data_IF_530227497252
#
_entry.id   IF_530227497252
#
_cell.length_a   1.000
_cell.length_b   1.000
_cell.length_c   1.000
_cell.angle_alpha   90.00
_cell.angle_beta   90.00
_cell.angle_gamma   90.00
#
_symmetry.space_group_name_H-M   'P 1'
#
loop_
_entity.id
_entity.type
_entity.pdbx_description
1 polymer ?
#
# COMPACT_ATOMS: atom_id res chain seq x y z
N UNK A 1 18.52 -12.23 0.78
CA UNK A 1 17.66 -12.15 0.30
C UNK A 1 17.04 -10.56 -0.32
N UNK A 2 17.59 -9.97 0.61
CA UNK A 2 17.46 -7.94 0.51
C UNK A 2 18.24 -8.31 -1.63
N UNK A 3 19.20 -8.27 -1.53
CA UNK A 3 20.14 -8.06 -2.66
C UNK A 3 19.54 -8.85 -3.72
N UNK A 4 19.62 -10.28 -3.55
CA UNK A 4 18.68 -11.00 -4.53
C UNK A 4 17.71 -10.78 -5.23
N UNK A 5 16.54 -10.47 -4.41
CA UNK A 5 15.53 -9.66 -4.50
C UNK A 5 15.44 -8.09 -5.02
N UNK A 6 16.54 -7.62 -5.15
CA UNK A 6 16.77 -6.56 -5.73
C UNK A 6 17.38 -6.74 -6.88
N UNK A 7 18.70 -7.36 -7.41
CA UNK A 7 18.69 -7.73 -8.57
C UNK A 7 17.55 -8.41 -9.62
N UNK A 8 16.97 -9.20 -9.05
CA UNK A 8 15.71 -10.03 -9.95
C UNK A 8 14.78 -8.55 -9.95
N UNK A 9 14.42 -7.62 -9.36
CA UNK A 9 13.63 -6.82 -9.58
C UNK A 9 14.04 -5.70 -10.81
N UNK A 10 15.50 -5.72 -10.42
CA UNK A 10 16.14 -4.60 -11.23
C UNK A 10 16.43 -5.20 -13.44
N UNK A 11 16.36 -6.73 -13.09
CA UNK A 11 16.24 -7.52 -14.27
C UNK A 11 14.83 -7.06 -14.90
N UNK A 12 13.95 -7.27 -13.82
CA UNK A 12 12.58 -7.78 -14.70
C UNK A 12 12.28 -6.13 -15.23
N UNK A 13 12.14 -4.65 -13.88
CA UNK A 13 11.30 -4.21 -14.26
C UNK A 13 12.57 -2.89 -15.32
N UNK A 14 13.90 -3.27 -15.27
CA UNK A 14 14.40 -2.27 -16.21
C UNK A 14 14.26 -0.83 -15.75
N UNK A 15 14.00 0.48 -17.16
CA UNK A 15 13.48 1.40 -17.29
C UNK A 15 11.92 1.73 -17.26
N UNK A 16 11.58 0.91 -16.71
CA UNK A 16 9.91 0.14 -17.23
C UNK A 16 8.98 1.14 -15.84
N UNK A 17 8.24 1.98 -15.42
CA UNK A 17 7.25 2.34 -14.82
C UNK A 17 6.76 1.64 -13.92
N UNK A 18 6.62 1.96 -12.28
CA UNK A 18 6.18 1.24 -11.56
C UNK A 18 5.42 1.92 -10.44
N UNK A 19 4.07 1.37 -10.48
CA UNK A 19 3.20 2.46 -9.32
C UNK A 19 2.77 1.49 -8.05
N UNK A 20 2.88 2.14 -7.07
CA UNK A 20 2.67 1.45 -5.40
C UNK A 20 1.66 2.26 -4.99
N UNK A 21 0.67 1.73 -4.74
CA UNK A 21 -0.55 1.97 -3.23
C UNK A 21 0.52 1.87 -1.90
N UNK A 22 0.28 3.06 -1.29
CA UNK A 22 1.31 2.66 0.21
C UNK A 22 -0.45 3.00 1.27
N UNK A 23 -0.26 1.80 1.91
CA UNK A 23 -1.32 2.34 3.07
C UNK A 23 -0.87 2.88 4.48
N UNK A 24 0.69 3.12 4.62
CA UNK A 24 1.69 3.34 5.57
C UNK A 24 1.83 1.86 6.45
N UNK A 25 1.14 1.17 6.17
CA UNK A 25 1.32 -0.15 7.00
C UNK A 25 2.96 -0.66 6.44
N UNK A 26 3.57 -1.66 7.10
CA UNK A 26 5.07 -1.92 7.19
C UNK A 26 4.94 -3.13 5.76
N UNK A 27 4.11 -3.99 5.73
CA UNK A 27 4.54 -4.74 4.60
C UNK A 27 4.37 -3.58 3.28
N UNK A 28 3.76 -2.67 2.85
CA UNK A 28 3.32 -1.79 1.73
C UNK A 28 4.64 -1.48 1.56
N UNK A 29 5.37 -0.33 2.64
CA UNK A 29 6.05 0.56 2.89
C UNK A 29 7.61 -0.42 2.63
N UNK A 30 7.71 -1.73 2.68
CA UNK A 30 9.07 -3.09 3.19
C UNK A 30 8.94 -2.92 1.35
N UNK A 31 7.55 -3.37 1.05
CA UNK A 31 7.93 -3.73 -0.80
C UNK A 31 8.01 -2.40 -1.10
N UNK A 32 7.90 -1.32 -1.14
CA UNK A 32 7.94 -0.25 -1.92
C UNK A 32 9.66 0.15 -1.94
N UNK A 33 10.10 0.12 -0.51
CA UNK A 33 11.39 0.79 -0.31
C UNK A 33 12.76 -0.52 -1.08
N UNK A 34 12.14 -2.06 -1.39
CA UNK A 34 12.78 -2.95 -2.26
C UNK A 34 12.51 -2.26 -3.21
N UNK A 35 11.31 -2.05 -3.81
CA UNK A 35 11.57 -1.31 -5.20
C UNK A 35 11.82 -0.18 -5.72
N UNK A 36 11.96 0.62 -4.73
CA UNK A 36 12.50 1.83 -4.53
C UNK A 36 14.26 1.69 -5.39
N UNK A 37 14.94 0.61 -5.09
CA UNK A 37 16.04 0.74 -4.83
C UNK A 37 16.40 -0.30 -5.69
N UNK A 38 15.66 -1.25 -6.84
CA UNK A 38 15.66 -1.70 -8.26
C UNK A 38 15.39 -0.42 -9.21
N UNK A 39 14.24 0.47 -8.88
CA UNK A 39 13.36 1.24 -10.38
C UNK A 39 13.79 2.40 -9.76
N UNK A 40 14.57 3.19 -8.83
CA UNK A 40 14.96 4.12 -8.53
C UNK A 40 13.61 5.59 -8.88
N UNK A 41 13.79 5.86 -9.71
CA UNK A 41 12.77 7.31 -10.05
C UNK A 41 11.88 6.84 -10.84
N UNK A 42 11.62 5.69 -11.34
CA UNK A 42 10.86 4.73 -12.26
C UNK A 42 9.50 4.34 -10.99
N UNK A 43 10.19 4.14 -10.16
CA UNK A 43 8.69 3.93 -9.04
C UNK A 43 8.09 5.54 -8.36
N UNK A 44 6.90 5.23 -8.89
CA UNK A 44 5.77 6.54 -7.83
C UNK A 44 4.78 5.99 -6.92
N UNK A 45 5.21 6.41 -6.02
CA UNK A 45 3.89 6.32 -4.62
C UNK A 45 3.03 7.03 -4.68
N UNK A 46 1.63 6.47 -4.47
CA UNK A 46 0.54 7.09 -3.91
C UNK A 46 0.43 6.65 -2.22
N UNK A 47 0.34 7.66 -1.93
CA UNK A 47 -0.29 7.44 -0.54
C UNK A 47 -2.08 8.60 -0.07
N UNK A 48 -2.71 7.38 0.52
CA UNK A 48 -4.69 8.51 0.76
C UNK A 48 -4.00 9.00 1.87
N UNK A 49 -4.14 10.07 2.15
CA UNK A 49 -4.64 10.59 3.78
C UNK A 49 -6.20 10.78 3.51
N UNK A 50 -6.62 9.55 4.12
CA UNK A 50 -7.96 10.01 3.95
C UNK A 50 -9.09 10.23 5.30
N UNK A 51 -8.19 11.15 5.86
CA UNK A 51 -8.67 11.48 7.72
C UNK A 51 -8.93 10.91 8.88
N UNK A 52 -8.57 9.58 8.68
CA UNK A 52 -8.52 8.32 9.83
C UNK A 52 -7.25 7.46 10.04
N UNK A 53 -6.53 8.05 9.72
CA UNK A 53 -5.24 7.64 9.64
C UNK A 53 -4.87 7.69 11.64
N UNK A 54 -3.51 6.94 12.10
CA UNK A 54 -3.20 7.75 13.12
C UNK A 54 -2.82 8.68 13.52
N UNK A 55 -2.62 9.55 14.53
CA UNK A 55 -1.91 10.74 14.57
C UNK A 55 -0.60 11.16 14.07
N UNK A 56 -0.28 12.07 12.88
CA UNK A 56 0.80 12.48 12.46
C UNK A 56 1.40 11.73 11.32
N UNK A 57 0.70 10.01 11.07
CA UNK A 57 0.79 9.42 10.28
C UNK A 57 1.41 9.14 9.28
N UNK A 58 0.89 10.32 8.24
CA UNK A 58 0.55 11.18 7.69
C UNK A 58 2.22 11.71 7.01
N UNK A 59 2.34 12.69 8.20
CA UNK A 59 3.36 13.46 7.94
C UNK A 59 4.69 12.49 8.18
N UNK A 60 4.77 11.60 8.94
CA UNK A 60 5.82 10.10 9.22
C UNK A 60 6.17 9.85 7.76
N UNK A 61 5.04 9.14 6.90
CA UNK A 61 5.04 8.30 5.88
C UNK A 61 5.60 9.38 4.62
N UNK A 62 5.49 10.70 5.19
CA UNK A 62 5.82 11.56 3.80
C UNK A 62 7.48 11.83 3.70
N UNK A 63 7.60 12.21 5.25
CA UNK A 63 9.29 12.40 5.85
C UNK A 63 9.81 11.45 5.44
N UNK A 64 9.59 9.72 5.67
CA UNK A 64 10.80 8.80 5.71
C UNK A 64 10.93 8.47 4.21
N UNK A 65 9.81 8.51 3.39
CA UNK A 65 9.80 8.32 2.32
C UNK A 65 10.53 9.06 1.33
N UNK A 66 10.48 10.36 1.61
CA UNK A 66 10.71 11.30 0.53
C UNK A 66 12.20 11.86 1.11
N UNK A 67 12.30 11.91 2.51
CA UNK A 67 13.58 12.51 3.22
C UNK A 67 14.62 11.41 2.97
N UNK A 68 14.37 10.29 3.25
CA UNK A 68 15.12 9.04 3.71
C UNK A 68 15.69 8.12 2.91
N UNK A 69 14.42 8.01 1.87
CA UNK A 69 14.54 6.84 0.79
C UNK A 69 14.67 7.68 -0.51
N UNK A 70 14.29 9.19 -0.97
CA UNK A 70 14.48 9.73 -2.02
C UNK A 70 13.48 9.20 -2.93
N UNK A 71 12.06 8.83 -2.38
CA UNK A 71 10.96 8.09 -3.24
C UNK A 71 9.88 9.21 -3.89
N UNK A 72 9.71 9.02 -5.09
CA UNK A 72 8.46 9.94 -5.68
C UNK A 72 7.27 9.34 -5.20
N UNK A 73 6.73 10.18 -4.41
CA UNK A 73 5.78 9.76 -3.17
C UNK A 73 4.56 11.00 -3.64
N UNK A 74 3.49 10.65 -4.15
CA UNK A 74 2.11 11.70 -4.41
C UNK A 74 1.15 11.42 -2.93
N UNK A 75 1.45 12.22 -2.34
CA UNK A 75 0.84 12.12 -1.04
C UNK A 75 -1.05 13.08 -1.01
N UNK A 76 -1.84 12.56 -1.47
CA UNK A 76 -3.44 12.53 -2.09
C UNK A 76 -4.43 12.84 -0.15
N UNK A 77 -4.48 14.26 0.07
CA UNK A 77 -5.84 14.93 0.98
C UNK A 77 -6.86 14.47 0.18
N UNK A 78 -7.41 13.30 0.51
CA UNK A 78 -8.65 13.34 0.50
C UNK A 78 -10.22 12.72 1.67
N UNK A 79 -9.33 13.25 2.64
CA UNK A 79 -10.06 13.68 3.99
C UNK A 79 -11.52 13.98 4.00
N UNK A 80 -12.22 14.69 3.36
CA UNK A 80 -13.64 15.70 3.79
C UNK A 80 -14.35 14.75 2.32
N UNK A 81 -13.81 13.88 1.36
CA UNK A 81 -14.24 12.74 0.58
C UNK A 81 -14.96 11.90 0.91
N UNK A 82 -13.62 11.00 2.13
CA UNK A 82 -13.74 9.91 3.03
C UNK A 82 -15.02 9.95 4.08
N UNK A 83 -14.98 11.65 4.55
CA UNK A 83 -16.05 11.91 5.60
C UNK A 83 -17.03 12.14 5.09
N UNK A 84 -17.36 12.55 4.44
CA UNK A 84 -18.71 12.80 3.85
C UNK A 84 -19.61 11.48 3.68
N UNK A 85 -18.24 10.88 2.80
CA UNK A 85 -18.91 9.58 3.12
C UNK A 85 -19.73 8.40 3.63
N UNK A 86 -18.99 8.88 5.19
CA UNK A 86 -19.41 8.18 6.24
C UNK A 86 -19.77 8.30 7.40
N UNK A 87 -20.67 10.18 6.86
CA UNK A 87 -21.54 10.46 8.06
C UNK A 87 -22.89 9.96 7.99
N UNK A 88 -23.21 9.52 8.87
CA UNK A 88 -24.46 8.52 9.40
C UNK A 88 -24.39 7.28 9.17
N UNK A 89 -22.95 6.56 9.33
CA UNK A 89 -22.97 5.14 8.97
C UNK A 89 -22.39 5.29 10.07
N UNK A 90 -23.02 4.06 10.87
CA UNK A 90 -22.97 3.70 12.14
C UNK A 90 -22.13 2.31 12.00
N UNK A 91 -22.40 1.26 10.80
CA UNK A 91 -21.96 -0.43 10.59
C UNK A 91 -20.87 -0.41 10.39
N UNK A 92 -20.34 -1.29 11.03
CA UNK A 92 -18.66 -1.15 10.62
C UNK A 92 -18.18 -2.22 9.41
N UNK A 93 -19.34 -2.82 8.89
CA UNK A 93 -18.93 -3.36 7.22
C UNK A 93 -19.00 -2.90 7.06
N UNK A 94 -20.43 -1.81 6.32
CA UNK A 94 -20.57 -0.81 5.54
C UNK A 94 -19.51 0.36 5.47
N UNK A 95 -19.05 0.72 6.91
CA UNK A 95 -18.27 1.69 7.28
C UNK A 95 -16.93 0.93 6.22
N UNK A 96 -16.52 -0.16 6.04
CA UNK A 96 -15.35 -0.98 5.64
C UNK A 96 -15.37 -0.65 4.15
N UNK A 97 -16.43 -1.48 3.58
CA UNK A 97 -16.94 -0.97 2.17
C UNK A 97 -16.85 -0.26 1.35
N UNK A 98 -17.55 1.13 2.07
CA UNK A 98 -17.23 2.19 1.46
C UNK A 98 -16.12 3.07 1.64
N UNK A 99 -15.07 2.77 2.65
CA UNK A 99 -13.83 3.01 2.57
C UNK A 99 -12.84 2.49 1.31
N UNK A 100 -13.48 1.10 1.37
CA UNK A 100 -12.40 -0.08 0.43
C UNK A 100 -13.21 1.26 -1.03
N UNK A 101 -13.96 1.15 -1.32
CA UNK A 101 -14.75 1.31 -2.72
C UNK A 101 -13.89 2.76 -3.01
N UNK A 102 -14.02 3.65 -1.59
CA UNK A 102 -13.67 5.16 -2.57
C UNK A 102 -11.75 5.15 -2.68
N UNK A 103 -11.29 4.26 -1.53
CA UNK A 103 -9.75 4.43 -1.69
C UNK A 103 -9.88 4.05 -3.33
N UNK A 104 -9.76 3.11 -3.96
CA UNK A 104 -9.37 2.14 -5.29
C UNK A 104 -10.07 3.72 -6.04
N UNK A 105 -11.10 4.00 -5.86
CA UNK A 105 -11.82 5.21 -6.96
C UNK A 105 -10.60 5.98 -6.98
N UNK A 106 -9.86 6.59 -5.41
CA UNK A 106 -9.20 7.93 -5.48
C UNK A 106 -8.13 7.64 -6.26
N UNK A 107 -7.59 6.41 -5.91
CA UNK A 107 -6.29 5.52 -6.52
C UNK A 107 -6.32 5.74 -7.66
N UNK A 108 -7.31 5.13 -8.69
CA UNK A 108 -7.07 5.50 -9.60
C UNK A 108 -7.72 6.49 -10.98
N UNK A 109 -7.85 7.74 -9.97
CA UNK A 109 -8.09 9.16 -10.08
C UNK A 109 -7.08 9.69 -10.28
N UNK A 110 -5.87 9.26 -9.40
CA UNK A 110 -4.70 9.77 -9.73
C UNK A 110 -3.11 8.62 -10.15
N UNK A 111 -3.42 7.55 -10.40
CA UNK A 111 -2.79 6.81 -10.75
C UNK A 111 -3.11 7.20 -12.17
N UNK A 112 -4.49 7.68 -13.21
CA UNK A 112 -4.93 8.32 -14.24
C UNK A 112 -4.09 9.39 -14.89
N UNK A 113 -3.68 10.37 -13.60
CA UNK A 113 -2.93 11.39 -13.64
C UNK A 113 -1.81 11.22 -14.43
N UNK A 114 -0.77 9.68 -13.56
CA UNK A 114 0.56 9.71 -13.99
C UNK A 114 0.78 8.74 -15.71
N UNK A 115 -0.72 8.61 -15.74
CA UNK A 115 -0.84 7.91 -17.55
C UNK A 115 -0.24 6.47 -16.90
N UNK A 116 0.34 5.57 -18.56
CA UNK A 116 0.40 4.51 -18.34
C UNK A 116 1.38 3.50 -17.14
N UNK A 117 1.22 3.01 -16.44
CA UNK A 117 2.62 2.13 -15.79
C UNK A 117 2.54 1.01 -16.20
N UNK A 118 3.50 0.12 -15.95
CA UNK A 118 4.23 -1.15 -16.46
C UNK A 118 4.05 -1.87 -15.61
N UNK A 119 4.13 -1.96 -14.22
CA UNK A 119 4.01 -2.76 -12.89
C UNK A 119 3.07 -1.93 -11.97
N UNK A 120 2.35 -2.73 -10.87
CA UNK A 120 1.81 -2.43 -9.89
C UNK A 120 2.04 -3.08 -8.46
N UNK A 121 2.88 -2.69 -7.39
CA UNK A 121 3.21 -3.09 -6.62
C UNK A 121 2.63 -3.27 -5.48
N UNK A 122 2.27 -4.41 -5.04
CA UNK A 122 1.57 -4.97 -3.67
C UNK A 122 2.28 -5.68 -2.50
N UNK A 123 2.09 -5.46 -1.33
CA UNK A 123 2.77 -5.56 -0.36
C UNK A 123 2.28 -7.24 0.42
N UNK A 124 1.50 -7.65 -0.60
CA UNK A 124 1.27 -9.11 -0.39
C UNK A 124 2.22 -10.14 0.70
N UNK A 125 2.22 -10.39 1.47
CA UNK A 125 2.73 -11.47 2.11
C UNK A 125 2.33 -12.91 2.05
N UNK A 126 3.02 -13.87 2.57
CA UNK A 126 2.73 -15.39 2.78
C UNK A 126 1.32 -16.25 3.52
N UNK A 127 0.99 -15.29 4.59
CA UNK A 127 -0.18 -15.81 5.36
C UNK A 127 -1.31 -15.02 4.45
N UNK A 128 -1.36 -13.92 3.23
CA UNK A 128 -2.07 -13.39 3.00
C UNK A 128 -2.30 -13.97 1.20
N UNK A 129 -1.41 -15.00 0.85
CA UNK A 129 -1.50 -16.38 0.25
C UNK A 129 -1.83 -17.05 0.13
N UNK A 130 -1.92 -17.68 1.73
CA UNK A 130 -2.73 -18.93 2.29
C UNK A 130 -3.96 -18.56 2.26
N UNK A 131 -4.25 -17.77 3.00
CA UNK A 131 -5.55 -17.05 3.13
C UNK A 131 -6.42 -16.56 2.52
N UNK A 132 -6.24 -16.74 1.14
CA UNK A 132 -6.69 -16.55 -0.67
C UNK A 132 -7.34 -17.86 -1.02
N UNK A 133 -6.24 -19.07 -0.79
CA UNK A 133 -6.33 -20.37 -1.14
C UNK A 133 -5.46 -20.36 -2.25
N UNK A 134 -4.81 -21.68 -2.21
CA UNK A 134 -3.66 -21.89 -3.31
C UNK A 134 -4.40 -21.98 -4.12
N UNK A 135 -4.56 -21.05 -5.16
CA UNK A 135 -4.72 -21.34 -6.73
C UNK A 135 -5.69 -20.60 -7.05
N UNK A 136 -4.99 -19.47 -8.02
CA UNK A 136 -5.51 -18.47 -8.90
C UNK A 136 -5.45 -17.50 -8.67
N UNK A 137 -4.14 -16.79 -9.74
CA UNK A 137 -3.76 -15.38 -9.93
C UNK A 137 -5.22 -14.28 -10.17
N UNK A 138 -5.94 -14.71 -9.30
CA UNK A 138 -7.53 -13.33 -9.87
C UNK A 138 -7.94 -12.63 -8.46
N UNK A 139 -7.76 -13.53 -7.46
CA UNK A 139 -9.32 -12.68 -6.35
C UNK A 139 -7.98 -12.81 -5.21
N UNK A 140 -7.12 -12.27 -4.89
CA UNK A 140 -6.76 -11.23 -3.65
C UNK A 140 -7.70 -10.78 -3.01
N UNK A 141 -8.53 -11.86 -2.22
CA UNK A 141 -9.58 -11.69 -1.89
C UNK A 141 -9.81 -10.70 -0.23
N UNK A 142 -9.85 -9.50 -0.38
CA UNK A 142 -11.18 -8.34 0.73
C UNK A 142 -10.43 -8.29 2.13
N UNK A 143 -9.57 -9.29 2.39
CA UNK A 143 -9.11 -8.72 3.82
C UNK A 143 -8.62 -7.82 4.66
N UNK A 144 -7.23 -7.74 3.78
CA UNK A 144 -6.05 -6.72 3.69
C UNK A 144 -5.21 -5.82 2.82
N UNK A 145 -6.55 -6.11 1.34
CA UNK A 145 -6.46 -5.08 0.08
C UNK A 145 -8.15 -4.77 0.44
N UNK A 146 -8.12 -3.70 1.11
CA UNK A 146 -9.39 -2.99 1.06
C UNK A 146 -9.57 -2.26 -0.29
N UNK A 147 -11.21 -3.12 -0.82
CA UNK A 147 -11.33 -2.86 -2.13
C UNK A 147 -11.08 -3.37 -3.43
N UNK A 148 -9.63 -4.36 -3.54
CA UNK A 148 -9.70 -5.32 -4.52
C UNK A 148 -8.39 -4.49 -5.20
N UNK A 149 -8.14 -4.88 -6.83
CA UNK A 149 -7.64 -4.55 -7.62
C UNK A 149 -8.03 -3.09 -8.34
N UNK A 150 -7.18 -2.00 -8.58
CA UNK A 150 -7.88 -1.41 -9.69
C UNK A 150 -8.41 -1.47 -11.12
N UNK A 151 -9.53 -1.69 -11.09
CA UNK A 151 -10.36 -2.17 -12.68
C UNK A 151 -9.73 -1.47 -13.65
N UNK A 152 -9.38 0.27 -13.39
CA UNK A 152 -9.22 1.11 -14.38
C UNK A 152 -7.84 1.82 -13.96
N UNK A 153 -6.83 1.08 -13.39
CA UNK A 153 -5.54 1.33 -13.78
C UNK A 153 -4.62 0.08 -14.75
N UNK A 154 -4.19 1.01 -16.12
CA UNK A 154 -3.40 0.09 -17.02
C UNK A 154 -1.90 -0.43 -16.66
N UNK A 155 -2.24 -0.91 -16.31
CA UNK A 155 -0.73 -2.12 -15.71
C UNK A 155 -0.69 -3.20 -16.72
N UNK A 156 0.57 -3.88 -16.83
CA UNK A 156 0.37 -5.02 -17.19
C UNK A 156 0.83 -6.46 -16.36
N UNK A 157 1.59 -5.94 -14.99
CA UNK A 157 2.06 -7.33 -14.20
C UNK A 157 2.08 -6.63 -12.63
N UNK A 158 2.17 -7.53 -11.82
CA UNK A 158 1.63 -7.40 -10.39
C UNK A 158 3.29 -7.47 -9.86
N UNK A 159 3.93 -6.91 -9.01
CA UNK A 159 5.10 -6.89 -8.55
C UNK A 159 4.83 -7.52 -7.05
N UNK A 160 4.80 -8.55 -6.47
CA UNK A 160 4.67 -9.11 -4.95
C UNK A 160 6.47 -9.00 -4.12
N UNK A 161 7.00 -8.55 -4.24
CA UNK A 161 8.34 -8.88 -3.57
C UNK A 161 8.68 -9.45 -2.57
N UNK A 162 7.54 -9.35 -1.23
CA UNK A 162 7.09 -10.29 -0.17
C UNK A 162 6.65 -11.74 -0.19
N UNK A 163 6.14 -11.83 -1.36
CA UNK A 163 4.58 -13.10 -1.74
C UNK A 163 5.24 -14.21 -0.50
N UNK A 164 6.34 -14.36 -0.76
CA UNK A 164 6.84 -15.28 0.26
C UNK A 164 7.43 -15.32 1.41
N UNK A 165 7.36 -13.97 2.10
CA UNK A 165 7.64 -13.98 3.61
C UNK A 165 6.73 -14.22 4.76
N UNK A 166 7.05 -14.43 5.64
CA UNK A 166 6.30 -14.42 6.69
C UNK A 166 6.71 -13.08 7.16
N UNK A 167 5.49 -12.48 8.35
CA UNK A 167 5.44 -10.68 8.91
C UNK A 167 6.94 -10.62 9.64
N UNK A 168 7.14 -11.85 10.42
CA UNK A 168 8.48 -11.65 11.46
C UNK A 168 9.55 -11.37 10.19
N UNK A 169 9.57 -11.87 8.79
CA UNK A 169 10.72 -11.70 7.76
C UNK A 169 10.86 -10.80 7.26
N UNK A 170 9.40 -9.66 7.11
CA UNK A 170 9.19 -8.74 6.33
C UNK A 170 9.55 -7.75 7.56
N UNK A 171 9.54 -7.91 8.74
CA UNK A 171 10.26 -6.75 9.63
C UNK A 171 11.58 -6.76 9.74
N UNK A 172 12.52 -7.78 9.86
CA UNK A 172 13.61 -8.21 9.52
C UNK A 172 14.46 -7.45 8.33
N UNK A 173 13.45 -8.03 7.04
CA UNK A 173 14.02 -7.30 6.14
C UNK A 173 13.87 -5.37 6.26
N UNK A 174 12.51 -5.37 6.69
CA UNK A 174 12.30 -3.67 7.02
C UNK A 174 13.66 -3.37 8.02
N UNK A 175 14.20 -3.49 8.55
CA UNK A 175 15.19 -3.53 9.79
C UNK A 175 16.58 -3.19 8.40
N UNK A 176 16.65 -4.21 7.43
CA UNK A 176 18.27 -4.37 7.04
C UNK A 176 18.03 -2.97 5.75
N UNK A 177 17.31 -2.71 5.47
CA UNK A 177 16.53 -1.30 4.41
C UNK A 177 16.75 -0.43 5.19
N UNK A 178 17.10 -0.16 6.23
CA UNK A 178 16.95 1.24 7.20
C UNK A 178 15.86 1.78 7.36
N UNK A 179 14.50 1.10 7.62
CA UNK A 179 13.13 1.55 7.79
C UNK A 179 13.34 1.56 9.50
N UNK A 180 12.83 2.86 9.87
CA UNK A 180 12.83 3.02 11.22
C UNK A 180 12.22 2.05 11.91
N UNK A 181 12.69 1.58 13.25
CA UNK A 181 11.98 0.49 14.31
C UNK A 181 10.34 1.27 14.63
N UNK A 182 10.34 2.28 14.77
CA UNK A 182 8.89 2.22 15.15
C UNK A 182 7.80 2.36 13.85
N UNK A 183 8.24 2.31 12.64
CA UNK A 183 7.51 1.95 11.77
C UNK A 183 7.68 0.27 11.19
N UNK A 184 8.62 0.01 11.51
CA UNK A 184 8.99 -1.60 11.15
C UNK A 184 8.03 -2.57 12.38
N UNK A 185 7.67 -2.00 13.44
CA UNK A 185 7.22 -2.86 15.00
C UNK A 185 6.06 -2.42 14.60
N UNK A 186 5.56 -1.19 14.19
CA UNK A 186 4.09 -0.82 14.61
C UNK A 186 2.87 -1.77 14.64
N UNK A 187 2.61 -1.37 15.80
CA UNK A 187 1.23 -2.34 15.64
C UNK A 187 0.21 -2.41 14.67
N UNK A 188 -0.39 -3.50 14.01
CA UNK A 188 -1.27 -3.55 12.75
C UNK A 188 -2.33 -2.50 13.04
N UNK A 189 -2.75 -2.05 12.21
CA UNK A 189 -3.84 -1.01 11.97
C UNK A 189 -4.71 -1.01 10.51
N UNK A 190 -5.56 -1.36 10.99
CA UNK A 190 -6.65 -1.63 9.62
C UNK A 190 -6.81 -1.06 8.73
N UNK A 191 -6.66 -1.23 7.52
CA UNK A 191 -6.94 -0.04 6.32
C UNK A 191 -8.21 1.23 6.33
N UNK A 192 -9.31 0.59 6.93
CA UNK A 192 -10.53 1.49 7.03
C UNK A 192 -10.24 2.68 8.22
N UNK A 193 -8.66 2.20 9.06
CA UNK A 193 -8.84 3.26 10.05
C UNK A 193 -8.92 3.83 11.10
N UNK A 194 -9.48 4.67 11.93
CA UNK A 194 -10.12 4.87 12.79
C UNK A 194 -12.01 4.52 13.01
N UNK A 195 -12.01 4.41 11.43
CA UNK A 195 -13.62 4.62 11.28
C UNK A 195 -13.83 3.06 11.45
N UNK A 196 -13.70 2.32 11.70
CA UNK A 196 -14.00 0.60 12.41
C UNK A 196 -14.05 0.57 14.03
N UNK A 197 -12.97 1.58 14.42
CA UNK A 197 -13.09 2.03 15.95
C UNK A 197 -13.26 2.21 16.53
N UNK A 198 -14.47 3.48 15.91
CA UNK A 198 -15.58 4.21 16.68
C UNK A 198 -16.73 3.39 16.30
N UNK A 199 -17.23 3.73 17.44
CA UNK A 199 -18.31 2.65 17.43
C UNK A 199 -19.63 3.47 17.24
N UNK A 200 -20.31 3.62 16.60
CA UNK A 200 -21.55 4.40 15.90
C UNK A 200 -21.51 5.96 14.56
N UNK A 201 -21.46 6.78 14.69
CA UNK A 201 -21.15 7.53 13.68
C UNK A 201 -19.60 8.04 13.95
N UNK A 202 -19.42 8.91 13.25
CA UNK A 202 -17.94 9.16 12.57
C UNK A 202 -17.80 10.99 12.39
#
# INVERSE_FOLDING_TARGET
FVEDTIASLKEKIGDKKVLCALSGGVDSSVAAILVSKAAGKNLTCIFLDHGLLRKNEGDEVEKIFREQFDINLIRVNCKDRFLSKLAGVTDPERKRKIIGEEFIRVFEEEAKKIGTVDFLVQGTIYPDVIESGLGKSSTIKSHHNVGGLPEHVDFKEIVEPLRNLFKDEVRKTGLELGIPENLVFRQPFPGPGLAIRVIGDI
#
